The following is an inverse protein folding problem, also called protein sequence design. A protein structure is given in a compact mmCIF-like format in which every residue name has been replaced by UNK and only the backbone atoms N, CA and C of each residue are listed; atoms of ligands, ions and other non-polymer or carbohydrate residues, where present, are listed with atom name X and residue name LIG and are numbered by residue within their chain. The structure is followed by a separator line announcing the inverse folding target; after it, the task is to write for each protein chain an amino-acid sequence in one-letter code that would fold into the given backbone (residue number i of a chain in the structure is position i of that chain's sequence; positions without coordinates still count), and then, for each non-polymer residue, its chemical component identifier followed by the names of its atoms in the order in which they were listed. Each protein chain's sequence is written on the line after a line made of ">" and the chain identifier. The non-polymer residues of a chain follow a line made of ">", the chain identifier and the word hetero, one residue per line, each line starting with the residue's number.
data_IF_367366528288
#
_entry.id   IF_367366528288
#
_cell.length_a   1.000
_cell.length_b   1.000
_cell.length_c   1.000
_cell.angle_alpha   90.00
_cell.angle_beta   90.00
_cell.angle_gamma   90.00
#
_symmetry.space_group_name_H-M   'P 1'
#
loop_
_entity.id
_entity.type
_entity.pdbx_description
1 polymer ?
#
# COMPACT_ATOMS: atom_id res chain seq x y z
N UNK A 1 5.33 23.56 2.09
CA UNK A 1 4.56 22.59 3.37
C UNK A 1 5.40 21.15 3.24
N UNK A 2 5.56 20.70 4.08
CA UNK A 2 6.49 19.41 4.28
C UNK A 2 5.51 18.31 3.78
N UNK A 3 6.05 17.53 2.79
CA UNK A 3 5.05 16.02 2.61
C UNK A 3 4.71 15.19 3.37
N UNK A 4 3.80 14.71 3.64
CA UNK A 4 2.89 14.02 4.38
C UNK A 4 3.38 12.21 4.05
N UNK A 5 3.83 12.05 5.46
CA UNK A 5 4.57 10.75 5.39
C UNK A 5 3.17 9.35 5.48
N UNK A 6 2.92 8.55 4.74
CA UNK A 6 2.24 7.54 4.82
C UNK A 6 2.74 6.48 4.21
N UNK A 7 2.33 4.82 5.76
CA UNK A 7 2.69 4.04 4.82
C UNK A 7 1.65 3.34 4.31
N UNK A 8 2.18 2.23 2.88
CA UNK A 8 1.65 1.82 1.95
C UNK A 8 2.02 0.62 2.00
N UNK A 9 0.88 -0.58 1.75
CA UNK A 9 1.20 -1.55 1.94
C UNK A 9 0.42 -1.98 0.74
N UNK A 10 1.28 -2.91 -0.64
CA UNK A 10 1.08 -3.42 -1.94
C UNK A 10 1.88 -4.82 -2.43
N UNK A 11 1.35 -4.94 -3.44
CA UNK A 11 1.77 -6.21 -4.08
C UNK A 11 2.95 -5.85 -4.64
N UNK A 12 4.41 -6.19 -5.65
CA UNK A 12 5.15 -5.40 -6.22
C UNK A 12 4.74 -6.52 -7.81
N UNK A 13 3.68 -5.88 -8.32
CA UNK A 13 3.29 -6.28 -9.61
C UNK A 13 3.29 -4.98 -10.57
N UNK A 14 3.32 -5.33 -11.87
CA UNK A 14 3.34 -4.37 -12.92
C UNK A 14 2.45 -3.11 -12.71
N UNK A 15 0.88 -2.93 -12.14
CA UNK A 15 0.61 -2.05 -12.04
C UNK A 15 0.82 -1.07 -10.83
N UNK A 16 1.80 -1.59 -9.81
CA UNK A 16 2.11 -0.90 -8.73
C UNK A 16 3.90 -0.48 -8.92
N UNK A 17 4.20 -1.07 -9.64
CA UNK A 17 5.89 -0.74 -10.11
C UNK A 17 6.31 0.24 -10.23
N UNK A 18 6.09 1.38 -11.23
CA UNK A 18 5.66 2.93 -11.25
C UNK A 18 6.01 3.20 -9.75
N UNK A 19 5.07 2.89 -8.86
CA UNK A 19 5.00 3.71 -8.02
C UNK A 19 6.12 3.78 -6.75
N UNK A 20 6.75 2.50 -6.74
CA UNK A 20 7.72 1.54 -6.17
C UNK A 20 9.12 2.27 -6.72
N UNK A 21 9.11 1.80 -7.84
CA UNK A 21 10.44 2.60 -8.51
C UNK A 21 10.77 4.09 -8.70
N UNK A 22 9.33 5.05 -8.23
CA UNK A 22 9.48 5.50 -8.09
C UNK A 22 9.08 7.08 -9.49
N UNK A 23 9.10 6.30 -10.63
CA UNK A 23 8.83 6.97 -11.87
C UNK A 23 7.05 7.26 -11.71
N UNK A 24 6.20 7.40 -10.86
CA UNK A 24 5.17 7.85 -11.14
C UNK A 24 5.33 8.28 -8.90
N UNK A 25 4.88 9.44 -8.88
CA UNK A 25 5.00 9.93 -7.19
C UNK A 25 3.65 10.23 -7.00
N UNK A 26 3.11 10.76 -5.88
CA UNK A 26 2.23 11.06 -5.34
C UNK A 26 2.45 12.80 -4.82
N UNK A 27 1.51 13.80 -5.25
CA UNK A 27 1.94 15.07 -5.22
C UNK A 27 1.15 15.05 -3.07
N UNK A 28 2.06 16.13 -2.72
CA UNK A 28 2.20 16.30 -1.49
C UNK A 28 2.72 15.17 -0.73
N UNK A 29 3.17 13.71 -1.04
CA UNK A 29 3.33 12.32 -0.19
C UNK A 29 4.83 11.83 -0.16
N UNK A 30 5.30 11.45 0.79
CA UNK A 30 6.03 11.13 1.02
C UNK A 30 5.97 9.36 1.45
N UNK A 31 5.57 8.41 0.67
CA UNK A 31 5.35 7.14 0.51
C UNK A 31 6.34 6.15 1.08
N UNK A 32 6.08 5.34 2.55
CA UNK A 32 6.75 4.48 2.87
C UNK A 32 6.10 2.87 2.42
N UNK A 33 6.84 2.34 1.43
CA UNK A 33 6.03 1.25 0.61
C UNK A 33 6.33 0.07 0.96
N UNK A 34 5.72 -0.79 1.73
CA UNK A 34 6.29 -2.47 2.12
C UNK A 34 5.31 -2.82 0.96
N UNK A 35 6.48 -4.14 0.07
CA UNK A 35 6.26 -4.99 -0.73
C UNK A 35 5.45 -5.80 0.08
N UNK A 36 4.62 -6.28 0.19
CA UNK A 36 4.29 -8.03 1.03
C UNK A 36 3.24 -8.61 0.62
N UNK A 37 3.23 -10.01 0.51
CA UNK A 37 2.21 -10.64 -0.28
C UNK A 37 0.52 -10.84 0.20
N UNK A 38 -0.46 -10.49 -0.62
CA UNK A 38 -1.33 -10.64 -0.46
C UNK A 38 -2.64 -10.77 1.00
N UNK A 39 -1.81 -12.22 1.39
CA UNK A 39 -2.38 -13.24 2.28
C UNK A 39 -2.04 -12.09 4.07
N UNK A 40 -0.83 -11.54 4.07
CA UNK A 40 0.21 -10.74 5.21
C UNK A 40 -0.67 -9.67 5.14
N UNK A 41 -0.77 -8.62 4.05
CA UNK A 41 -1.83 -7.53 3.82
C UNK A 41 -3.06 -7.57 4.34
N UNK A 42 -3.57 -8.47 4.09
CA UNK A 42 -5.21 -9.17 4.30
C UNK A 42 -4.99 -8.97 6.02
N UNK A 43 -4.26 -9.80 6.62
CA UNK A 43 -3.86 -10.27 7.91
C UNK A 43 -3.82 -8.81 8.97
N UNK A 44 -3.12 -8.43 8.27
CA UNK A 44 -2.31 -7.12 9.19
C UNK A 44 -3.45 -6.01 9.09
N UNK A 45 -4.42 -5.39 7.13
CA UNK A 45 -5.05 -4.67 7.47
C UNK A 45 -6.51 -4.76 8.40
N UNK A 46 -6.65 -6.07 8.25
CA UNK A 46 -8.36 -6.27 9.37
C UNK A 46 -7.76 -6.61 10.19
N UNK A 47 -6.78 -7.35 10.94
CA UNK A 47 -6.64 -6.92 12.45
C UNK A 47 -6.59 -5.93 13.21
N UNK A 48 -4.99 -5.21 12.40
CA UNK A 48 -4.09 -4.30 13.28
C UNK A 48 -4.25 -2.99 12.76
N UNK A 49 -4.57 -2.79 11.53
CA UNK A 49 -5.17 -1.44 10.79
C UNK A 49 -3.34 -0.71 10.54
N UNK A 50 -2.69 -1.78 10.41
CA UNK A 50 -1.17 -1.33 10.28
C UNK A 50 -0.85 -0.51 9.31
N UNK A 51 -1.57 0.37 8.35
CA UNK A 51 -1.07 0.68 7.26
C UNK A 51 -1.76 2.04 6.92
N UNK A 52 -1.86 2.74 6.85
CA UNK A 52 -2.36 4.01 6.41
C UNK A 52 -2.93 4.05 4.88
N UNK A 53 -2.57 3.18 4.04
CA UNK A 53 -2.89 2.80 2.85
C UNK A 53 -2.76 1.34 2.66
N UNK A 54 -4.07 0.43 1.87
CA UNK A 54 -3.17 -1.04 1.93
C UNK A 54 -4.34 -1.50 0.63
N UNK A 55 -3.56 -2.39 -0.22
CA UNK A 55 -4.16 -3.45 -1.36
C UNK A 55 -5.19 -4.41 -0.72
N UNK A 56 -6.38 -4.30 -0.89
CA UNK A 56 -7.38 -5.20 -0.45
C UNK A 56 -7.83 -6.00 -2.03
N UNK A 57 -8.78 -7.34 -2.00
CA UNK A 57 -9.51 -8.18 -2.97
C UNK A 57 -10.79 -7.91 -2.22
N UNK A 58 -11.57 -7.22 -3.15
CA UNK A 58 -13.37 -7.74 -3.19
C UNK A 58 -13.85 -9.08 -3.72
N UNK A 59 -12.84 -9.84 -4.05
CA UNK A 59 -13.43 -11.31 -4.24
C UNK A 59 -13.34 -12.18 -3.05
N UNK A 60 -11.89 -11.92 -1.87
CA UNK A 60 -11.91 -12.49 -1.07
C UNK A 60 -12.52 -11.93 0.37
N UNK A 61 -12.82 -10.63 0.26
CA UNK A 61 -12.77 -9.60 1.59
C UNK A 61 -14.01 -8.73 0.99
N UNK A 62 -15.18 -9.18 1.39
CA UNK A 62 -16.37 -8.88 1.99
C UNK A 62 -16.73 -8.80 3.24
N UNK A 63 -16.50 -7.66 3.60
CA UNK A 63 -17.02 -6.97 4.78
C UNK A 63 -18.48 -7.03 5.23
#
# INVERSE_FOLDING_TARGET
>A
MSKLTLSVAIGNYDRCRPLLDGDVQIDGVNPVFMTLPPEEIFFRAFRGREFDICELSLSSSTV
#
